data_IF_042223389802
#
_entry.id   IF_042223389802
#
_cell.length_a   1.000
_cell.length_b   1.000
_cell.length_c   1.000
_cell.angle_alpha   90.00
_cell.angle_beta   90.00
_cell.angle_gamma   90.00
#
_symmetry.space_group_name_H-M   'P 1'
#
loop_
_entity.id
_entity.type
_entity.pdbx_description
1 polymer ?
#
# COMPACT_ATOMS: atom_id res chain seq x y z
N UNK A 1 -12.47 -47.99 -28.43
CA UNK A 1 -11.66 -47.35 -28.19
C UNK A 1 -12.89 -46.25 -27.31
N UNK A 2 -12.23 -45.95 -26.15
CA UNK A 2 -13.16 -45.05 -24.88
C UNK A 2 -11.90 -44.00 -24.69
N UNK A 3 -12.41 -43.07 -24.85
CA UNK A 3 -11.37 -41.46 -24.93
C UNK A 3 -11.86 -41.38 -23.25
N UNK A 4 -11.07 -41.17 -22.12
CA UNK A 4 -11.63 -40.91 -21.40
C UNK A 4 -10.90 -39.17 -20.79
N UNK A 5 -11.86 -38.21 -21.27
CA UNK A 5 -11.67 -37.02 -21.05
C UNK A 5 -11.34 -36.50 -19.43
N UNK A 6 -10.05 -36.56 -18.96
CA UNK A 6 -9.30 -35.53 -17.80
C UNK A 6 -10.27 -34.03 -18.09
N UNK A 7 -11.02 -34.27 -17.25
CA UNK A 7 -11.47 -32.45 -16.63
C UNK A 7 -10.53 -31.80 -15.27
N UNK A 8 -9.89 -31.14 -15.60
CA UNK A 8 -9.10 -30.42 -14.69
C UNK A 8 -9.83 -29.27 -14.35
N UNK A 9 -10.48 -29.46 -13.18
CA UNK A 9 -10.75 -28.67 -12.14
C UNK A 9 -10.21 -27.64 -11.90
N UNK A 10 -10.10 -26.58 -12.51
CA UNK A 10 -9.07 -25.88 -11.77
C UNK A 10 -9.57 -25.07 -10.52
N UNK A 11 -8.97 -25.32 -9.77
CA UNK A 11 -9.10 -24.70 -8.15
C UNK A 11 -9.17 -23.11 -7.89
N UNK A 12 -10.06 -22.39 -8.12
CA UNK A 12 -10.07 -20.86 -7.82
C UNK A 12 -10.03 -21.11 -6.60
N UNK A 13 -8.52 -20.61 -5.89
CA UNK A 13 -8.83 -20.53 -4.76
C UNK A 13 -8.64 -18.76 -4.54
N UNK A 14 -10.26 -18.53 -3.63
CA UNK A 14 -10.25 -16.93 -3.00
C UNK A 14 -9.34 -16.94 -2.17
N UNK A 15 -8.44 -15.69 -2.78
CA UNK A 15 -7.39 -15.18 -1.94
C UNK A 15 -8.16 -13.89 -1.25
N UNK A 16 -8.53 -14.38 -0.30
CA UNK A 16 -9.01 -13.57 0.96
C UNK A 16 -7.97 -12.45 0.86
N UNK A 17 -8.71 -11.14 0.43
CA UNK A 17 -8.29 -9.67 0.68
C UNK A 17 -8.25 -9.40 2.24
N UNK A 18 -7.11 -9.91 3.05
CA UNK A 18 -6.86 -9.04 4.28
C UNK A 18 -6.40 -7.89 4.01
N UNK A 19 -7.39 -6.90 3.93
CA UNK A 19 -7.43 -5.45 4.22
C UNK A 19 -6.44 -5.13 5.27
N UNK A 20 -5.08 -4.54 4.51
CA UNK A 20 -4.34 -4.08 5.90
C UNK A 20 -4.96 -2.61 5.95
N UNK A 21 -4.89 -2.86 7.06
CA UNK A 21 -5.72 -1.96 8.08
C UNK A 21 -4.78 -0.55 8.25
N UNK A 22 -4.67 0.54 7.55
CA UNK A 22 -3.60 1.46 7.77
C UNK A 22 -3.92 1.97 9.39
N UNK A 23 -3.01 2.25 10.04
CA UNK A 23 -3.55 3.69 11.49
C UNK A 23 -3.02 4.73 10.95
N UNK A 24 -3.64 5.41 12.01
CA UNK A 24 -2.93 7.12 12.02
C UNK A 24 -2.81 7.28 13.15
N UNK A 25 -1.71 7.91 13.58
CA UNK A 25 -1.64 8.64 14.96
C UNK A 25 -1.31 10.03 14.71
N UNK A 26 -2.20 10.67 15.44
CA UNK A 26 -2.19 12.56 15.54
C UNK A 26 -2.76 12.87 16.93
N UNK A 27 -2.15 14.37 16.95
CA UNK A 27 -2.65 15.29 18.28
C UNK A 27 -4.12 15.66 17.32
N UNK A 28 -5.16 15.11 17.59
CA UNK A 28 -6.73 15.28 16.89
C UNK A 28 -7.34 13.73 16.48
N UNK A 29 -8.15 14.87 16.09
CA UNK A 29 -9.41 13.83 15.32
C UNK A 29 -9.51 13.11 13.74
N UNK A 30 -8.52 12.53 13.57
CA UNK A 30 -7.49 12.24 12.16
C UNK A 30 -8.93 10.61 11.59
N UNK A 31 -9.68 10.91 11.05
CA UNK A 31 -9.84 9.78 10.34
C UNK A 31 -9.80 9.21 8.91
N UNK A 32 -9.23 8.32 8.86
CA UNK A 32 -8.52 7.32 7.96
C UNK A 32 -8.90 6.42 7.01
N UNK A 33 -9.11 6.67 6.00
CA UNK A 33 -10.03 5.53 4.92
C UNK A 33 -8.84 4.97 3.91
N UNK A 34 -8.66 3.63 4.05
CA UNK A 34 -7.93 3.26 3.04
C UNK A 34 -8.94 2.64 1.71
N UNK A 35 -8.50 2.45 0.74
CA UNK A 35 -9.03 1.35 -0.67
C UNK A 35 -7.66 1.13 -1.42
N UNK A 36 -8.51 -0.19 -1.76
CA UNK A 36 -7.26 -1.08 -2.65
C UNK A 36 -7.59 -0.97 -4.27
N UNK A 37 -7.04 -0.17 -5.35
CA UNK A 37 -7.46 0.38 -6.66
C UNK A 37 -6.65 -0.43 -7.95
N UNK A 38 -7.22 -0.70 -9.22
CA UNK A 38 -6.09 -1.12 -9.75
C UNK A 38 -6.11 -0.06 -11.35
N UNK A 39 -4.91 0.51 -11.87
CA UNK A 39 -5.48 0.69 -12.81
C UNK A 39 -5.76 0.25 -14.33
N UNK A 40 -6.87 0.89 -14.91
CA UNK A 40 -7.17 -0.35 -16.09
C UNK A 40 -7.19 1.07 -17.29
N UNK A 41 -6.84 0.65 -18.12
CA UNK A 41 -7.23 1.43 -19.77
C UNK A 41 -8.60 1.39 -20.43
N UNK A 42 -8.87 2.39 -19.87
CA UNK A 42 -10.25 2.83 -20.64
C UNK A 42 -10.59 3.72 -21.73
N UNK A 43 -10.79 3.37 -23.03
CA UNK A 43 -11.03 4.27 -24.19
C UNK A 43 -12.27 5.37 -24.01
N UNK A 44 -11.78 6.92 -23.64
CA UNK A 44 -12.23 7.96 -23.17
C UNK A 44 -13.29 8.51 -24.97
N UNK A 45 -14.00 9.32 -24.49
CA UNK A 45 -14.96 10.05 -25.48
C UNK A 45 -14.59 10.53 -26.63
N UNK A 46 -13.15 10.90 -26.33
CA UNK A 46 -12.53 11.20 -27.65
C UNK A 46 -11.95 10.09 -28.66
N UNK A 47 -12.22 8.54 -28.01
CA UNK A 47 -11.27 7.35 -28.74
C UNK A 47 -10.08 7.38 -28.43
N UNK A 48 -9.27 8.32 -27.24
CA UNK A 48 -7.84 8.07 -26.55
C UNK A 48 -7.85 7.15 -24.93
N UNK A 49 -6.56 6.27 -25.83
CA UNK A 49 -6.51 5.49 -24.31
C UNK A 49 -6.16 6.17 -22.88
N UNK A 50 -7.07 6.27 -22.10
CA UNK A 50 -6.84 6.56 -20.80
C UNK A 50 -6.22 5.93 -20.09
N UNK A 51 -6.06 6.14 -18.45
CA UNK A 51 -5.56 4.98 -17.05
C UNK A 51 -6.49 5.73 -16.64
N UNK A 52 -8.07 4.92 -15.70
CA UNK A 52 -8.60 5.39 -14.62
C UNK A 52 -7.78 4.10 -13.70
N UNK A 53 -8.00 4.83 -12.45
CA UNK A 53 -8.19 4.08 -11.23
C UNK A 53 -9.39 3.62 -10.87
N UNK A 54 -9.50 2.07 -10.39
CA UNK A 54 -10.96 1.15 -10.30
C UNK A 54 -10.84 0.49 -9.24
N UNK A 55 -11.57 0.52 -8.29
CA UNK A 55 -11.57 -0.60 -6.93
C UNK A 55 -11.20 -1.62 -7.57
N UNK A 56 -10.31 -2.42 -6.87
CA UNK A 56 -10.14 -4.02 -6.86
C UNK A 56 -11.13 -4.81 -7.00
N UNK A 57 -12.16 -5.90 -7.41
CA UNK A 57 -12.39 -6.38 -7.42
C UNK A 57 -11.63 -7.69 -6.93
N UNK A 58 -10.98 -8.28 -8.00
CA UNK A 58 -10.37 -9.17 -8.32
C UNK A 58 -8.61 -9.26 -8.39
N UNK A 59 -7.64 -9.53 -7.35
CA UNK A 59 -6.35 -9.72 -7.68
C UNK A 59 -5.89 -11.14 -8.51
N UNK A 60 -4.96 -11.17 -9.29
CA UNK A 60 -4.36 -11.87 -9.87
C UNK A 60 -2.83 -12.18 -9.38
N UNK A 61 -2.01 -13.02 -9.54
CA UNK A 61 -0.37 -13.14 -9.51
C UNK A 61 -0.01 -12.43 -10.76
N UNK A 62 0.90 -10.97 -10.25
CA UNK A 62 1.27 -10.50 -11.19
C UNK A 62 0.67 -9.07 -11.73
N UNK A 63 -1.07 -9.08 -11.19
CA UNK A 63 -0.86 -8.10 -11.10
C UNK A 63 -0.54 -6.82 -9.90
N UNK A 64 -0.68 -5.51 -10.33
CA UNK A 64 -0.80 -4.38 -9.55
C UNK A 64 -1.66 -3.30 -8.65
N UNK A 65 -1.29 -3.47 -7.61
CA UNK A 65 -2.48 -3.08 -6.86
C UNK A 65 -1.82 -1.53 -6.02
N UNK A 66 -2.70 -0.40 -6.45
CA UNK A 66 -2.50 0.77 -5.56
C UNK A 66 -3.27 0.87 -4.20
N UNK A 67 -2.41 0.83 -3.30
CA UNK A 67 -3.10 1.13 -1.80
C UNK A 67 -3.03 2.87 -1.48
N UNK A 68 -4.52 3.35 -1.80
CA UNK A 68 -4.11 4.62 -1.03
C UNK A 68 -5.13 4.94 0.09
N UNK A 69 -4.54 6.19 0.90
CA UNK A 69 -4.84 5.96 1.97
C UNK A 69 -5.51 7.65 2.18
N UNK A 70 -6.71 8.26 2.53
CA UNK A 70 -6.97 9.03 2.90
C UNK A 70 -7.16 9.50 4.33
N UNK A 71 -6.47 10.86 4.73
CA UNK A 71 -6.78 10.90 6.26
C UNK A 71 -7.64 12.53 6.27
N UNK A 72 -7.96 12.40 7.40
CA UNK A 72 -9.24 13.93 7.54
C UNK A 72 -9.01 14.59 8.77
N UNK A 73 -8.97 15.50 8.71
CA UNK A 73 -8.93 16.17 10.38
C UNK A 73 -10.54 16.49 10.38
N UNK A 74 -10.84 15.73 11.11
CA UNK A 74 -12.67 15.88 11.32
C UNK A 74 -12.95 16.88 13.25
N UNK A 75 -11.73 16.99 13.19
CA UNK A 75 -11.54 18.19 14.51
C UNK A 75 -11.86 19.53 14.24
N UNK A 76 -11.81 20.15 15.51
CA UNK A 76 -12.64 21.54 15.33
C UNK A 76 -10.97 22.17 15.59
N UNK A 77 -9.76 21.87 16.01
CA UNK A 77 -8.72 21.84 15.93
C UNK A 77 -7.34 22.08 14.59
N UNK A 78 -6.45 22.71 14.75
CA UNK A 78 -4.85 21.89 13.51
C UNK A 78 -5.12 20.58 13.88
N UNK A 79 -4.07 19.74 13.47
CA UNK A 79 -4.01 18.44 14.24
C UNK A 79 -2.20 18.22 13.54
N UNK A 80 -1.57 18.23 14.38
CA UNK A 80 -0.18 18.23 14.24
C UNK A 80 0.69 16.90 13.97
N UNK A 81 1.51 16.40 14.17
CA UNK A 81 2.32 14.96 14.14
C UNK A 81 1.54 13.91 13.10
N UNK A 82 0.59 14.49 12.66
CA UNK A 82 0.01 12.71 11.84
C UNK A 82 0.69 12.61 11.42
N UNK A 83 0.66 11.14 11.73
CA UNK A 83 1.37 9.67 10.96
C UNK A 83 0.70 8.86 10.59
N UNK A 84 0.92 8.40 9.41
CA UNK A 84 -0.13 7.29 8.89
C UNK A 84 1.13 6.24 8.45
N UNK A 85 0.66 4.87 9.48
CA UNK A 85 1.50 3.86 9.12
C UNK A 85 0.53 2.80 8.24
N UNK A 86 1.02 2.12 6.96
CA UNK A 86 0.75 0.91 6.34
C UNK A 86 1.09 -0.02 6.11
N UNK A 87 0.79 -1.17 6.68
CA UNK A 87 1.23 -2.74 6.20
C UNK A 87 1.37 -2.60 4.71
N UNK A 88 2.40 -3.68 4.20
CA UNK A 88 2.77 -4.28 3.12
C UNK A 88 2.01 -5.34 2.96
N UNK A 89 1.16 -5.20 2.40
CA UNK A 89 -0.21 -7.02 2.33
C UNK A 89 0.70 -7.80 2.06
N UNK A 90 0.83 -9.33 3.22
CA UNK A 90 1.38 -10.49 2.98
C UNK A 90 1.45 -11.00 1.24
N UNK A 91 1.73 -11.67 0.51
CA UNK A 91 1.73 -12.30 -1.07
C UNK A 91 1.69 -11.09 -1.54
N UNK A 92 2.76 -10.11 -2.08
CA UNK A 92 2.69 -8.56 -2.42
C UNK A 92 4.36 -8.42 -2.20
N UNK A 93 4.77 -7.69 -3.31
CA UNK A 93 6.19 -6.97 -3.54
C UNK A 93 5.83 -5.68 -3.92
N UNK A 94 6.28 -4.75 -2.93
CA UNK A 94 5.98 -3.46 -2.78
C UNK A 94 7.52 -2.64 -3.82
N UNK A 95 6.56 -1.74 -4.74
CA UNK A 95 7.21 -1.51 -6.16
C UNK A 95 7.56 -0.07 -5.77
N UNK A 96 9.16 -0.57 -6.00
CA UNK A 96 10.54 0.55 -5.78
C UNK A 96 9.83 2.03 -6.19
N UNK A 97 9.92 3.01 -5.11
CA UNK A 97 9.65 4.45 -5.75
C UNK A 97 8.04 4.89 -5.77
N UNK A 98 7.67 4.06 -5.57
CA UNK A 98 6.10 3.72 -5.60
C UNK A 98 5.39 4.39 -4.79
N UNK A 99 5.78 5.11 -3.48
CA UNK A 99 5.02 5.62 -2.60
C UNK A 99 5.03 7.12 -2.48
N UNK A 100 3.88 7.59 -2.39
CA UNK A 100 3.38 8.83 -2.55
C UNK A 100 2.46 9.58 -1.29
N UNK A 101 3.22 10.81 -1.17
CA UNK A 101 2.31 11.64 -0.18
C UNK A 101 3.05 13.01 -0.24
N UNK A 102 1.51 14.04 -0.45
CA UNK A 102 1.83 15.56 -0.34
C UNK A 102 2.24 15.91 0.77
N UNK A 103 3.57 16.81 0.75
CA UNK A 103 3.98 17.35 2.26
C UNK A 103 3.93 16.20 3.28
N UNK A 104 4.91 15.34 3.15
CA UNK A 104 5.15 14.04 3.95
C UNK A 104 6.30 13.31 3.92
N UNK A 105 7.13 13.21 4.92
CA UNK A 105 8.24 12.87 4.78
C UNK A 105 7.73 11.07 4.94
N UNK A 106 8.66 10.47 4.25
CA UNK A 106 8.38 8.50 3.96
C UNK A 106 9.56 8.13 4.48
N UNK A 107 9.36 7.00 5.33
CA UNK A 107 10.43 5.88 5.86
C UNK A 107 9.68 4.57 5.89
N UNK A 108 10.55 3.74 5.73
CA UNK A 108 9.98 2.09 5.74
C UNK A 108 10.41 1.53 6.72
N UNK A 109 9.67 0.42 6.85
CA UNK A 109 10.27 -0.63 7.65
C UNK A 109 10.71 -2.11 7.36
N UNK A 110 11.64 -3.15 7.36
CA UNK A 110 11.22 -4.18 7.58
C UNK A 110 11.53 -5.07 8.24
N UNK A 111 11.03 -4.83 9.69
CA UNK A 111 10.84 -5.24 11.07
C UNK A 111 9.75 -5.62 11.76
N UNK A 112 8.67 -5.68 10.07
CA UNK A 112 6.99 -5.09 11.21
C UNK A 112 6.72 -3.86 11.86
N UNK A 113 7.09 -3.20 11.01
CA UNK A 113 6.54 -1.39 11.89
C UNK A 113 7.31 -1.21 13.32
N UNK A 114 8.75 -2.02 13.42
CA UNK A 114 9.22 -1.77 14.93
C UNK A 114 9.96 -0.36 14.53
N UNK A 115 11.17 -0.68 13.68
CA UNK A 115 11.76 0.72 13.46
C UNK A 115 11.55 1.21 11.95
N UNK A 116 12.15 2.47 11.61
CA UNK A 116 11.86 2.59 10.62
C UNK A 116 12.54 4.14 9.98
N UNK A 117 13.03 3.73 8.60
CA UNK A 117 14.25 4.26 8.65
C UNK A 117 13.80 4.60 7.21
N UNK A 118 14.93 5.70 6.47
CA UNK A 118 15.48 5.46 4.76
C UNK A 118 15.31 4.14 4.40
N UNK A 119 15.67 4.09 2.92
CA UNK A 119 15.55 2.43 2.40
C UNK A 119 17.02 2.32 2.57
N UNK A 120 18.02 3.30 2.10
CA UNK A 120 19.42 2.85 2.07
C UNK A 120 19.89 2.45 3.72
N UNK A 121 19.31 2.77 4.63
CA UNK A 121 20.13 2.26 6.23
C UNK A 121 19.06 1.63 6.79
N UNK A 122 17.92 0.72 6.34
CA UNK A 122 17.65 -0.29 6.81
C UNK A 122 18.35 -1.12 6.26
N UNK A 123 18.29 -2.61 7.16
CA UNK A 123 19.23 -3.78 7.54
C UNK A 123 18.40 -5.18 7.80
N UNK A 124 18.39 -5.91 7.81
CA UNK A 124 18.02 -7.64 7.81
C UNK A 124 18.84 -8.41 8.45
N UNK A 125 18.55 -9.24 9.36
CA UNK A 125 19.00 -10.22 9.24
C UNK A 125 19.20 -11.46 8.51
N UNK A 126 20.06 -12.18 8.22
CA UNK A 126 20.12 -13.50 7.18
C UNK A 126 20.66 -14.61 7.91
N UNK A 127 20.15 -15.64 7.60
CA UNK A 127 20.76 -16.73 7.77
C UNK A 127 22.56 -16.58 8.00
N UNK A 128 22.73 -17.24 9.57
CA UNK A 128 24.20 -17.16 10.17
C UNK A 128 24.88 -15.76 10.78
N UNK A 129 23.35 -14.95 10.68
CA UNK A 129 23.92 -13.83 12.32
C UNK A 129 24.31 -12.69 11.10
N UNK A 130 24.79 -12.83 9.55
CA UNK A 130 25.14 -11.72 9.15
C UNK A 130 24.05 -10.78 8.94
N UNK A 131 24.04 -9.82 8.40
CA UNK A 131 22.96 -8.16 7.91
C UNK A 131 23.33 -7.89 6.45
N UNK A 132 22.36 -7.84 6.45
CA UNK A 132 22.14 -7.05 4.67
C UNK A 132 21.67 -5.59 4.82
N UNK A 133 21.16 -5.24 3.82
CA UNK A 133 20.48 -3.64 3.26
C UNK A 133 19.77 -4.51 2.66
N UNK A 134 18.31 -4.08 3.90
CA UNK A 134 17.10 -4.39 2.99
C UNK A 134 16.90 -3.54 1.69
N UNK A 135 16.30 -4.35 0.82
CA UNK A 135 15.82 -4.32 -0.17
C UNK A 135 14.20 -4.29 -0.48
N UNK A 136 13.72 -3.50 -1.45
CA UNK A 136 11.69 -3.77 -1.24
C UNK A 136 11.23 -4.30 -1.05
N UNK A 137 11.30 -5.96 -1.11
CA UNK A 137 10.87 -6.86 -1.36
C UNK A 137 10.98 -7.42 0.44
N UNK A 138 11.69 -6.76 0.95
CA UNK A 138 12.17 -7.30 2.65
C UNK A 138 11.01 -6.13 3.42
N UNK A 139 10.50 -5.20 2.70
CA UNK A 139 9.65 -3.56 3.44
C UNK A 139 8.46 -4.50 3.74
N UNK A 140 8.35 -4.10 5.27
CA UNK A 140 7.11 -4.85 5.94
C UNK A 140 6.11 -3.43 5.87
N UNK A 141 6.48 -2.53 5.89
CA UNK A 141 5.39 -1.24 6.32
C UNK A 141 6.32 0.02 5.65
N UNK A 142 5.15 1.55 5.68
CA UNK A 142 5.06 2.21 5.00
C UNK A 142 5.02 3.41 6.20
N UNK A 143 6.00 4.55 6.34
CA UNK A 143 5.48 5.63 7.22
C UNK A 143 5.46 6.76 6.51
N UNK A 144 4.40 7.75 5.98
CA UNK A 144 4.34 8.90 5.97
C UNK A 144 3.85 9.62 7.45
N UNK A 145 4.82 11.01 7.87
CA UNK A 145 4.80 11.70 8.34
C UNK A 145 4.74 13.31 8.09
N UNK A 146 2.68 13.19 7.92
CA UNK A 146 2.51 14.76 7.74
C UNK A 146 3.92 16.13 8.17
N UNK A 147 4.21 16.76 6.73
CA UNK A 147 5.04 18.04 7.19
C UNK A 147 4.23 19.38 7.58
N UNK A 148 3.72 19.79 9.01
CA UNK A 148 2.99 20.77 9.43
C UNK A 148 2.27 20.56 10.43
N UNK A 149 1.03 21.19 9.84
CA UNK A 149 -0.49 20.98 10.70
C UNK A 149 -1.73 20.82 9.86
N UNK A 150 -2.35 19.52 10.12
CA UNK A 150 -3.59 19.39 9.01
C UNK A 150 -4.65 19.98 9.65
N UNK A 151 -5.17 21.34 9.13
CA UNK A 151 -6.44 22.08 9.11
C UNK A 151 -7.95 21.72 9.40
N UNK A 152 -8.39 21.88 10.41
CA UNK A 152 -9.86 21.41 10.40
C UNK A 152 -10.43 20.81 9.04
N UNK A 153 -11.21 19.93 8.79
CA UNK A 153 -11.67 19.47 7.73
C UNK A 153 -10.74 19.42 6.31
N UNK A 154 -10.04 19.73 6.53
CA UNK A 154 -8.54 19.25 5.65
C UNK A 154 -8.51 17.94 5.17
N UNK A 155 -8.10 17.30 4.36
CA UNK A 155 -7.52 15.86 4.14
C UNK A 155 -5.94 16.06 3.38
N UNK A 156 -5.70 14.78 3.73
CA UNK A 156 -4.08 14.31 3.15
C UNK A 156 -4.37 12.87 2.31
N UNK A 157 -4.15 12.82 0.97
CA UNK A 157 -3.68 11.32 0.62
C UNK A 157 -2.42 10.94 0.79
N UNK A 158 -2.20 9.71 0.72
CA UNK A 158 -0.73 8.75 0.88
C UNK A 158 -1.07 7.50 0.28
N UNK A 159 -0.11 7.02 -0.52
CA UNK A 159 0.10 5.26 -0.81
C UNK A 159 0.74 4.67 -1.47
N UNK A 160 0.74 3.74 -1.93
CA UNK A 160 1.91 2.92 -2.22
C UNK A 160 1.32 1.79 -3.63
N UNK A 161 2.58 1.23 -3.99
CA UNK A 161 1.91 -0.14 -5.48
C UNK A 161 2.80 -1.00 -4.78
N UNK A 162 2.05 -2.29 -4.92
CA UNK A 162 2.86 -3.45 -5.19
C UNK A 162 2.21 -4.46 -6.27
N UNK A 163 2.79 -5.66 -5.95
CA UNK A 163 2.70 -7.05 -7.30
C UNK A 163 2.74 -7.87 -6.47
N UNK A 164 1.18 -8.45 -7.03
CA UNK A 164 0.49 -9.91 -6.15
C UNK A 164 1.73 -10.88 -6.56
N UNK A 165 2.01 -11.67 -5.47
CA UNK A 165 2.75 -12.56 -6.10
C UNK A 165 2.28 -13.84 -6.39
#
# INVERSE_FOLDING_TARGET
MKLSGVLLLAIVLPLAFVSALATAQADGDIVVQSIAEAEVEVINRDGRKEKKREPVALAVPGSQVIYTTRFTNKGVKPAGNVVIDNPIPAHTVFVSGSAFGANTAITYSANGGKNYDLPGKLRINIPGGAQRQAEPRDFTHIRWRYVGELAPGKQGEVGFRVVIK
#
